data_IF_926512205957
#
_entry.id   IF_926512205957
#
_cell.length_a   1.000
_cell.length_b   1.000
_cell.length_c   1.000
_cell.angle_alpha   90.00
_cell.angle_beta   90.00
_cell.angle_gamma   90.00
#
_symmetry.space_group_name_H-M   'P 1'
#
loop_
_entity.id
_entity.type
_entity.pdbx_description
1 polymer ?
#
# COMPACT_ATOMS: atom_id res chain seq x y z
N UNK A 1 -15.05 -9.58 -5.42
CA UNK A 1 -13.18 -9.39 -5.62
C UNK A 1 -12.96 -10.55 -4.42
N UNK A 2 -11.76 -11.02 -4.37
CA UNK A 2 -11.05 -11.71 -3.58
C UNK A 2 -9.78 -11.22 -2.99
N UNK A 3 -9.01 -11.74 -1.48
CA UNK A 3 -7.78 -11.57 -1.33
C UNK A 3 -6.98 -11.53 -2.45
N UNK A 4 -7.21 -12.54 -3.40
CA UNK A 4 -5.90 -12.76 -4.49
C UNK A 4 -6.11 -11.18 -5.26
N UNK A 5 -7.08 -10.57 -5.41
CA UNK A 5 -7.25 -9.16 -6.52
C UNK A 5 -6.82 -8.10 -5.81
N UNK A 6 -6.92 -8.55 -4.49
CA UNK A 6 -5.73 -7.01 -3.75
C UNK A 6 -4.51 -6.33 -4.21
N UNK A 7 -4.28 -5.57 -4.83
CA UNK A 7 -2.77 -5.34 -5.14
C UNK A 7 -2.45 -4.31 -4.67
N UNK A 8 -0.89 -4.37 -4.12
CA UNK A 8 -0.08 -2.97 -4.10
C UNK A 8 -0.16 -1.93 -4.95
N UNK A 9 -0.76 -0.59 -5.26
CA UNK A 9 -0.58 0.12 -5.74
C UNK A 9 0.52 0.98 -5.80
N UNK A 10 1.35 1.40 -6.29
CA UNK A 10 2.86 2.38 -6.14
C UNK A 10 2.64 3.02 -7.61
N UNK A 11 1.97 4.30 -7.11
CA UNK A 11 1.58 5.43 -7.92
C UNK A 11 3.08 6.86 -7.63
N UNK A 12 3.76 6.90 -9.02
CA UNK A 12 5.08 8.04 -8.23
C UNK A 12 4.53 9.03 -8.46
N UNK A 13 4.64 9.94 -7.04
CA UNK A 13 3.88 10.97 -6.84
C UNK A 13 4.79 12.21 -7.14
N UNK A 14 5.88 12.38 -7.07
CA UNK A 14 7.27 13.14 -7.14
C UNK A 14 8.63 12.62 -6.87
N UNK A 15 10.00 13.64 -7.10
CA UNK A 15 11.11 12.91 -6.53
C UNK A 15 11.35 14.70 -6.37
N UNK A 16 12.24 14.59 -4.96
CA UNK A 16 13.26 15.51 -4.79
C UNK A 16 14.55 14.92 -4.34
N UNK A 17 15.28 16.48 -4.98
CA UNK A 17 17.07 15.95 -5.00
C UNK A 17 17.74 17.34 -4.00
N UNK A 18 18.75 16.56 -3.31
CA UNK A 18 19.43 17.67 -2.26
C UNK A 18 20.91 17.37 -2.68
N UNK A 19 21.94 17.94 -2.13
CA UNK A 19 23.08 17.68 -2.18
C UNK A 19 23.78 16.36 -1.57
N UNK A 20 22.92 15.81 -0.57
CA UNK A 20 23.12 14.32 0.17
C UNK A 20 21.98 13.17 0.27
N UNK A 21 20.68 13.48 -0.77
CA UNK A 21 19.50 13.00 -0.46
C UNK A 21 18.95 12.71 -1.92
N UNK A 22 18.57 11.30 -2.25
CA UNK A 22 17.25 11.76 -3.48
C UNK A 22 16.40 10.93 -2.49
N UNK A 23 15.28 11.88 -2.47
CA UNK A 23 13.93 11.30 -2.12
C UNK A 23 12.82 10.69 -3.17
N UNK A 24 12.11 9.69 -3.25
CA UNK A 24 11.19 9.47 -3.93
C UNK A 24 9.77 9.16 -3.58
N UNK A 25 8.86 10.10 -3.99
CA UNK A 25 7.21 9.74 -3.06
C UNK A 25 6.44 8.92 -4.04
N UNK A 26 6.15 7.85 -3.24
CA UNK A 26 5.08 6.70 -3.82
C UNK A 26 3.76 6.49 -3.37
N UNK A 27 2.69 6.77 -4.02
CA UNK A 27 1.02 6.33 -3.21
C UNK A 27 1.54 4.31 -2.67
N UNK A 28 1.68 4.25 -1.84
CA UNK A 28 1.37 3.30 -1.62
C UNK A 28 0.03 2.38 -0.85
N UNK A 29 -1.06 2.40 -1.77
CA UNK A 29 -2.00 1.86 -1.36
C UNK A 29 -2.44 0.73 -1.68
N UNK A 30 -3.02 -0.33 -1.12
CA UNK A 30 -3.61 -1.50 -0.95
C UNK A 30 -4.71 -1.32 -1.86
N UNK A 31 -5.37 -1.80 -3.07
CA UNK A 31 -6.64 -1.67 -3.65
C UNK A 31 -7.50 -2.74 -4.18
N UNK A 32 -8.41 -3.23 -4.35
CA UNK A 32 -9.14 -4.62 -5.35
C UNK A 32 -9.05 -4.17 -6.59
N UNK A 33 -8.17 -4.36 -7.46
CA UNK A 33 -7.73 -4.21 -9.11
C UNK A 33 -7.28 -2.75 -9.32
N UNK A 34 -6.15 -2.24 -8.01
CA UNK A 34 -5.61 -1.05 -8.46
C UNK A 34 -6.64 0.12 -8.26
N UNK A 35 -7.89 -0.12 -8.40
CA UNK A 35 -8.86 1.05 -8.65
C UNK A 35 -9.24 2.23 -7.14
N UNK A 36 -8.57 2.13 -6.47
CA UNK A 36 -8.66 2.74 -5.22
C UNK A 36 -9.95 2.51 -4.08
N UNK A 37 -10.73 3.53 -3.76
CA UNK A 37 -11.46 3.20 -3.21
C UNK A 37 -11.67 3.17 -1.17
N UNK A 38 -10.14 3.69 -0.94
CA UNK A 38 -9.65 3.77 0.57
C UNK A 38 -10.41 5.56 1.05
N UNK A 39 -11.49 5.00 2.06
CA UNK A 39 -12.00 6.15 2.68
C UNK A 39 -11.39 7.45 3.48
N UNK A 40 -9.90 6.83 3.55
CA UNK A 40 -9.03 8.22 4.17
C UNK A 40 -7.23 8.14 3.29
N UNK A 41 -6.89 9.05 2.99
CA UNK A 41 -5.87 9.48 2.29
C UNK A 41 -4.42 9.41 3.60
N UNK A 42 -3.68 9.36 2.66
CA UNK A 42 -2.26 9.50 3.73
C UNK A 42 -1.74 11.06 4.02
N UNK A 43 -0.92 11.14 5.18
CA UNK A 43 -0.25 12.09 5.92
C UNK A 43 1.09 12.12 5.48
N UNK A 44 1.71 13.84 4.79
CA UNK A 44 2.98 14.04 4.63
C UNK A 44 3.76 13.50 5.35
N UNK A 45 4.60 12.17 4.80
CA UNK A 45 6.30 11.31 5.80
C UNK A 45 7.10 12.55 5.75
N UNK A 46 7.57 12.67 6.92
CA UNK A 46 8.90 13.12 7.07
C UNK A 46 10.34 12.05 7.67
N UNK A 47 11.39 12.38 7.46
CA UNK A 47 12.18 11.32 7.85
C UNK A 47 13.11 11.84 9.39
N UNK A 48 13.00 10.78 10.06
CA UNK A 48 13.31 11.54 11.17
C UNK A 48 15.32 11.56 11.41
N UNK A 49 15.54 11.38 10.36
CA UNK A 49 17.08 11.55 10.42
C UNK A 49 17.41 11.61 8.68
N UNK A 50 18.27 12.64 8.37
CA UNK A 50 18.10 13.29 7.03
C UNK A 50 19.78 12.09 6.96
N UNK A 51 20.64 12.01 7.27
CA UNK A 51 21.68 10.78 6.94
C UNK A 51 22.15 9.84 8.17
N UNK A 52 21.39 8.91 7.53
CA UNK A 52 21.33 7.34 8.36
C UNK A 52 22.73 6.83 8.21
N UNK A 53 23.11 7.18 7.31
CA UNK A 53 25.22 6.37 6.82
C UNK A 53 24.38 5.19 6.01
N UNK A 54 22.68 5.04 5.61
CA UNK A 54 23.04 3.87 4.82
C UNK A 54 22.72 4.16 3.39
N UNK A 55 22.40 3.37 2.15
CA UNK A 55 22.42 3.62 1.08
C UNK A 55 21.01 3.93 0.43
N UNK A 56 20.22 3.31 1.56
CA UNK A 56 18.76 3.03 1.14
C UNK A 56 18.12 2.95 2.31
N UNK A 57 17.09 4.02 2.30
CA UNK A 57 15.90 4.82 3.83
C UNK A 57 14.93 4.31 2.74
N UNK A 58 13.86 4.23 3.67
CA UNK A 58 12.75 3.29 3.59
C UNK A 58 11.13 3.62 4.45
N UNK A 59 11.15 4.73 3.62
CA UNK A 59 9.68 5.02 4.85
C UNK A 59 7.97 4.48 4.77
N UNK A 60 7.73 3.78 5.21
CA UNK A 60 6.01 3.51 4.43
C UNK A 60 5.26 3.74 5.63
N UNK A 61 4.04 4.15 5.32
CA UNK A 61 3.01 5.26 6.14
C UNK A 61 2.44 4.23 7.09
N UNK A 62 1.53 4.71 7.67
CA UNK A 62 0.28 3.60 8.52
C UNK A 62 -0.58 3.57 7.33
N UNK A 63 -0.84 4.91 6.29
CA UNK A 63 -1.76 4.63 5.57
C UNK A 63 -1.62 2.97 4.77
N UNK A 64 -0.40 2.71 4.27
CA UNK A 64 -0.10 1.51 3.73
C UNK A 64 -0.63 0.44 4.29
N UNK A 65 -0.24 0.10 5.51
CA UNK A 65 -1.00 -0.78 6.61
C UNK A 65 -2.40 -0.49 6.62
N UNK A 66 -2.94 0.84 6.77
CA UNK A 66 -4.39 0.93 7.30
C UNK A 66 -5.49 0.76 5.64
N UNK A 67 -4.67 0.68 4.90
CA UNK A 67 -5.89 0.14 3.62
C UNK A 67 -5.04 -0.91 3.36
N UNK A 68 -4.19 -1.63 3.38
CA UNK A 68 -4.10 -3.45 3.32
C UNK A 68 -5.60 -3.92 4.72
N UNK A 69 -5.23 -3.61 5.41
CA UNK A 69 -6.34 -3.69 6.77
C UNK A 69 -7.45 -3.36 6.77
N UNK A 70 -7.94 -2.68 6.34
CA UNK A 70 -9.57 -2.01 5.70
C UNK A 70 -10.36 -3.38 4.48
N UNK A 71 -9.55 -3.33 3.65
CA UNK A 71 -9.37 -4.09 2.85
C UNK A 71 -9.52 -5.99 3.03
N UNK A 72 -8.58 -6.21 3.70
CA UNK A 72 -8.54 -7.50 4.37
C UNK A 72 -9.59 -7.37 5.52
N UNK A 73 -10.15 -6.81 6.23
CA UNK A 73 -11.31 -6.64 6.85
C UNK A 73 -12.63 -6.73 6.42
N UNK A 74 -12.65 -6.04 5.21
CA UNK A 74 -13.62 -5.97 4.17
C UNK A 74 -13.99 -7.44 3.71
N UNK A 75 -12.98 -7.81 3.72
CA UNK A 75 -12.78 -9.36 2.72
C UNK A 75 -13.22 -10.78 3.60
N UNK A 76 -13.42 -10.44 5.30
CA UNK A 76 -13.97 -10.99 5.88
C UNK A 76 -12.58 -12.51 6.33
N UNK A 77 -11.37 -12.05 5.59
CA UNK A 77 -10.38 -13.46 5.72
C UNK A 77 -10.04 -13.51 7.10
N UNK A 78 -10.72 -12.58 8.16
CA UNK A 78 -9.86 -12.84 9.48
C UNK A 78 -10.81 -13.75 10.40
N UNK A 79 -12.51 -13.56 9.77
CA UNK A 79 -13.65 -14.69 10.54
C UNK A 79 -13.77 -15.99 9.57
N UNK A 80 -13.69 -16.44 8.83
CA UNK A 80 -13.41 -17.73 7.83
C UNK A 80 -13.23 -17.70 6.55
N UNK A 81 -12.11 -19.30 6.66
CA UNK A 81 -11.67 -19.09 5.60
C UNK A 81 -12.22 -19.41 3.80
N UNK A 82 -13.14 -18.63 3.63
CA UNK A 82 -13.90 -19.26 2.52
C UNK A 82 -14.75 -17.67 2.01
N UNK A 83 -14.11 -17.29 0.97
CA UNK A 83 -15.08 -17.04 -0.27
C UNK A 83 -14.19 -17.36 -1.78
N UNK A 84 -12.71 -17.72 -1.84
CA UNK A 84 -12.12 -17.15 -2.80
C UNK A 84 -11.63 -18.70 -3.76
N UNK A 85 -11.92 -19.85 -2.66
CA UNK A 85 -11.65 -21.46 -3.59
C UNK A 85 -12.81 -21.87 -4.65
N UNK A 86 -13.86 -20.78 -4.71
CA UNK A 86 -14.52 -21.19 -5.94
C UNK A 86 -15.19 -20.24 -6.82
N UNK A 87 -13.73 -19.96 -7.35
CA UNK A 87 -13.97 -18.88 -8.84
C UNK A 87 -13.04 -19.76 -10.26
N UNK A 88 -13.26 -20.85 -10.51
CA UNK A 88 -13.20 -20.58 -11.97
C UNK A 88 -13.83 -22.25 -12.37
N UNK A 89 -14.88 -23.01 -12.24
CA UNK A 89 -15.31 -23.70 -13.56
C UNK A 89 -16.60 -22.79 -13.88
N UNK A 90 -16.52 -22.76 -15.25
CA UNK A 90 -17.90 -22.65 -16.27
C UNK A 90 -18.05 -20.98 -16.36
N UNK A 91 -16.84 -21.03 -16.95
CA UNK A 91 -17.28 -20.20 -18.42
C UNK A 91 -15.78 -20.03 -19.21
#
# INVERSE_FOLDING_TARGET
ACASDLILSTYFLGSSATNSALTLNFLGEFSPNARGGTPFAPFQLEYPVIDSGQMLDLLISDYTFNTLLYHLHRFAIFFELLPCIYGNRYL
#
